data_IF_328850027419
#
_entry.id   IF_328850027419
#
_cell.length_a   1.000
_cell.length_b   1.000
_cell.length_c   1.000
_cell.angle_alpha   90.00
_cell.angle_beta   90.00
_cell.angle_gamma   90.00
#
_symmetry.space_group_name_H-M   'P 1'
#
loop_
_entity.id
_entity.type
_entity.pdbx_description
1 polymer ?
#
# COMPACT_ATOMS: atom_id res chain seq x y z
N UNK A 1 14.37 -9.02 14.88
CA UNK A 1 13.26 -9.25 13.36
C UNK A 1 12.35 -10.04 13.83
N UNK A 2 10.87 -8.77 13.42
CA UNK A 2 9.88 -9.84 13.77
C UNK A 2 8.77 -9.72 12.59
N UNK A 3 7.99 -10.96 12.83
CA UNK A 3 7.43 -11.59 11.65
C UNK A 3 6.13 -10.91 11.06
N UNK A 4 5.40 -10.05 12.35
CA UNK A 4 4.40 -9.28 11.88
C UNK A 4 5.00 -7.74 11.46
N UNK A 5 5.58 -7.38 11.93
CA UNK A 5 6.17 -5.87 11.87
C UNK A 5 6.94 -5.91 10.35
N UNK A 6 7.93 -7.14 9.64
CA UNK A 6 8.37 -7.05 8.80
C UNK A 6 8.16 -8.10 7.84
N UNK A 7 7.51 -9.24 8.31
CA UNK A 7 7.51 -10.12 7.14
C UNK A 7 5.66 -10.21 6.35
N UNK A 8 5.06 -10.31 7.24
CA UNK A 8 3.70 -10.16 6.92
C UNK A 8 3.23 -8.85 5.95
N UNK A 9 3.50 -7.76 6.51
CA UNK A 9 3.37 -6.73 5.40
C UNK A 9 4.19 -6.89 3.59
N UNK A 10 4.93 -7.65 3.44
CA UNK A 10 5.48 -8.38 2.30
C UNK A 10 4.05 -9.11 1.49
N UNK A 11 3.61 -9.44 2.37
CA UNK A 11 2.61 -10.25 1.48
C UNK A 11 1.55 -9.44 1.13
N UNK A 12 1.48 -8.46 2.08
CA UNK A 12 0.13 -7.77 1.41
C UNK A 12 0.08 -6.72 0.26
N UNK A 13 1.83 -6.39 0.19
CA UNK A 13 2.05 -5.78 -0.34
C UNK A 13 2.31 -6.34 -1.85
N UNK A 14 2.71 -7.45 -1.23
CA UNK A 14 2.74 -8.50 -2.62
C UNK A 14 1.12 -9.02 -3.50
N UNK A 15 0.25 -8.52 -2.72
CA UNK A 15 -1.01 -9.28 -3.03
C UNK A 15 -1.01 -10.45 -2.90
N UNK A 16 -0.07 -11.30 -2.23
CA UNK A 16 -0.13 -12.96 -1.70
C UNK A 16 -1.37 -13.31 -0.92
N UNK A 17 -1.46 -12.69 0.06
CA UNK A 17 -2.98 -12.61 1.38
C UNK A 17 -3.56 -11.79 0.90
N UNK A 18 -4.03 -11.49 -0.48
CA UNK A 18 -5.36 -11.04 -1.27
C UNK A 18 -6.60 -12.52 -1.31
N UNK A 19 -7.91 -12.06 -0.93
CA UNK A 19 -8.94 -12.69 -1.37
C UNK A 19 -8.66 -13.45 -2.39
N UNK A 20 -8.33 -12.79 -3.56
CA UNK A 20 -8.16 -13.72 -5.08
C UNK A 20 -7.02 -14.43 -5.32
N UNK A 21 -6.09 -15.10 -3.96
CA UNK A 21 -4.49 -15.82 -3.50
C UNK A 21 -5.18 -16.39 -2.68
N UNK A 22 -3.89 -16.69 -2.03
CA UNK A 22 -4.07 -17.51 -0.92
C UNK A 22 -4.69 -16.72 0.71
N UNK A 23 -4.89 -15.32 0.24
CA UNK A 23 -5.93 -14.73 1.71
C UNK A 23 -7.33 -15.36 1.59
N UNK A 24 -8.12 -16.39 0.82
CA UNK A 24 -9.31 -16.64 0.87
C UNK A 24 -9.27 -17.68 1.90
N UNK A 25 -10.24 -17.91 2.61
CA UNK A 25 -10.74 -18.75 3.54
C UNK A 25 -10.20 -20.67 3.81
N UNK A 26 -10.50 -20.81 2.00
CA UNK A 26 -9.54 -22.38 1.89
C UNK A 26 -8.64 -21.90 1.56
N UNK A 27 -7.66 -21.07 1.53
CA UNK A 27 -5.86 -20.69 0.76
C UNK A 27 -6.26 -21.08 -0.68
N UNK A 28 -5.29 -21.91 -1.72
CA UNK A 28 -4.73 -22.27 -2.69
C UNK A 28 -4.04 -23.31 -2.60
N UNK A 29 -4.19 -24.31 -3.63
CA UNK A 29 -3.29 -25.57 -3.62
C UNK A 29 -2.80 -25.97 -2.22
N UNK A 30 -3.40 -25.86 -1.25
CA UNK A 30 -3.39 -26.71 0.34
C UNK A 30 -1.87 -25.59 0.71
N UNK A 31 -2.20 -24.19 0.46
CA UNK A 31 -1.50 -22.94 1.56
C UNK A 31 -2.16 -21.76 1.50
N UNK A 32 -2.27 -21.82 2.71
CA UNK A 32 -3.10 -20.15 3.33
C UNK A 32 -2.72 -18.88 3.60
N UNK A 33 -3.09 -18.08 3.71
CA UNK A 33 -2.73 -16.72 4.56
C UNK A 33 -3.50 -16.15 5.15
N UNK A 34 -3.97 -15.52 6.00
CA UNK A 34 -4.99 -14.70 6.69
C UNK A 34 -5.27 -13.38 6.02
N UNK A 35 -6.02 -13.22 5.59
CA UNK A 35 -6.70 -11.83 4.52
C UNK A 35 -5.97 -10.59 5.01
N UNK A 36 -5.27 -9.87 4.27
CA UNK A 36 -4.07 -8.84 4.21
C UNK A 36 -3.58 -9.21 5.81
N UNK A 37 -3.55 -10.09 6.30
CA UNK A 37 -2.27 -10.37 7.21
C UNK A 37 -3.46 -10.16 8.70
N UNK A 38 -4.39 -10.53 8.89
CA UNK A 38 -5.12 -10.04 9.50
C UNK A 38 -4.82 -11.14 11.07
N UNK A 39 -4.35 -12.24 11.00
CA UNK A 39 -4.21 -13.31 12.16
C UNK A 39 -2.28 -13.79 11.76
N UNK A 40 -1.57 -12.98 12.18
CA UNK A 40 -0.08 -13.22 11.63
C UNK A 40 0.72 -14.64 12.42
N UNK A 41 -0.21 -14.83 13.86
CA UNK A 41 -0.20 -16.00 13.98
C UNK A 41 -0.31 -17.70 13.24
N UNK A 42 -1.66 -17.42 12.57
CA UNK A 42 -1.93 -18.44 12.13
C UNK A 42 -1.11 -18.36 10.54
N UNK A 43 -0.73 -17.12 10.05
CA UNK A 43 0.19 -16.98 8.64
C UNK A 43 1.23 -18.04 9.31
N UNK A 44 2.22 -17.57 10.64
CA UNK A 44 3.41 -18.09 11.07
C UNK A 44 3.01 -19.39 10.81
N UNK A 45 1.78 -20.14 11.49
CA UNK A 45 1.82 -21.63 11.62
C UNK A 45 1.61 -22.08 10.50
N UNK A 46 0.57 -21.59 9.31
CA UNK A 46 0.71 -22.28 8.06
C UNK A 46 1.98 -22.08 6.71
N UNK A 47 2.56 -20.98 7.48
CA UNK A 47 3.74 -21.16 6.80
C UNK A 47 5.51 -21.65 6.97
N UNK A 48 5.43 -22.10 8.44
CA UNK A 48 6.78 -22.01 8.97
C UNK A 48 6.05 -23.76 9.69
N UNK A 49 5.29 -24.03 9.66
CA UNK A 49 4.94 -25.79 10.68
C UNK A 49 3.98 -26.65 9.69
N UNK A 50 3.43 -25.95 9.23
CA UNK A 50 2.10 -27.11 8.32
C UNK A 50 3.08 -27.63 7.20
N UNK A 51 2.49 -29.09 6.70
CA UNK A 51 3.39 -29.72 6.01
C UNK A 51 4.80 -30.05 5.76
N UNK A 52 4.86 -29.78 7.51
CA UNK A 52 6.30 -31.00 8.24
C UNK A 52 7.17 -29.58 7.63
N UNK A 53 6.82 -27.88 7.51
CA UNK A 53 7.62 -27.17 7.60
C UNK A 53 7.98 -26.90 5.77
N UNK A 54 7.44 -27.64 4.55
CA UNK A 54 8.02 -27.79 3.30
C UNK A 54 8.14 -26.50 2.62
N UNK A 55 7.33 -25.77 3.28
CA UNK A 55 7.95 -24.11 1.92
C UNK A 55 9.03 -23.23 2.58
N UNK A 56 9.58 -23.41 3.70
CA UNK A 56 11.08 -22.86 4.09
C UNK A 56 12.16 -24.26 4.11
N UNK A 57 12.82 -23.73 3.28
CA UNK A 57 14.39 -24.54 3.90
C UNK A 57 15.72 -23.73 4.39
N UNK A 58 15.37 -23.63 5.54
CA UNK A 58 16.09 -22.71 6.32
C UNK A 58 17.80 -22.91 6.13
N UNK A 59 18.29 -24.37 5.36
CA UNK A 59 19.93 -24.17 4.59
C UNK A 59 20.43 -23.55 3.39
N UNK A 60 19.12 -23.20 2.85
CA UNK A 60 18.88 -22.39 1.83
C UNK A 60 17.74 -21.72 1.67
N UNK A 61 18.04 -20.49 1.93
CA UNK A 61 16.74 -19.45 2.07
C UNK A 61 16.42 -19.91 0.50
N UNK A 62 17.19 -19.53 -0.62
CA UNK A 62 17.00 -19.17 -1.98
C UNK A 62 16.09 -20.48 -2.64
N UNK A 63 16.54 -21.54 -1.88
CA UNK A 63 15.63 -22.90 -2.17
C UNK A 63 14.34 -23.11 -1.65
N UNK A 64 13.97 -22.30 -0.97
CA UNK A 64 12.60 -22.20 -0.19
C UNK A 64 11.40 -22.18 -1.27
N UNK A 65 10.36 -22.20 -0.99
CA UNK A 65 8.99 -22.32 -1.89
C UNK A 65 8.83 -21.06 -1.45
N UNK A 66 8.69 -20.31 -0.20
CA UNK A 66 8.17 -19.21 0.03
C UNK A 66 8.88 -18.29 -1.10
N UNK A 67 10.09 -17.94 -1.77
CA UNK A 67 10.55 -17.20 -2.57
C UNK A 67 10.60 -17.57 -4.22
N UNK A 68 11.07 -18.98 -3.87
CA UNK A 68 10.84 -19.62 -5.58
C UNK A 68 9.57 -19.44 -6.28
N UNK A 69 8.25 -19.75 -5.77
CA UNK A 69 7.05 -19.83 -6.38
C UNK A 69 6.83 -17.75 -6.71
N UNK A 70 7.03 -16.44 -5.63
CA UNK A 70 6.58 -15.56 -5.90
C UNK A 70 7.92 -14.95 -6.91
N UNK A 71 8.99 -15.61 -7.09
CA UNK A 71 10.28 -14.93 -7.89
C UNK A 71 9.55 -15.75 -9.35
N UNK A 72 8.65 -16.53 -9.76
CA UNK A 72 8.69 -17.46 -10.96
C UNK A 72 9.94 -18.22 -11.22
N UNK A 73 10.58 -18.89 -10.49
CA UNK A 73 11.74 -19.63 -10.92
C UNK A 73 10.85 -20.81 -10.53
N UNK A 74 9.91 -20.96 -9.63
CA UNK A 74 8.89 -22.27 -9.91
C UNK A 74 7.82 -21.69 -10.19
N UNK A 75 6.83 -22.37 -11.28
CA UNK A 75 5.64 -22.23 -11.55
C UNK A 75 4.22 -21.79 -10.29
N UNK A 76 4.11 -20.99 -10.32
CA UNK A 76 3.56 -20.60 -9.43
C UNK A 76 2.09 -20.01 -9.13
N UNK A 77 1.33 -19.81 -10.58
CA UNK A 77 -0.18 -19.58 -11.20
C UNK A 77 -0.46 -18.08 -11.33
N UNK A 78 0.03 -17.53 -9.95
CA UNK A 78 0.05 -16.33 -9.74
C UNK A 78 0.65 -14.97 -10.18
N UNK A 79 1.56 -15.66 -11.42
CA UNK A 79 2.48 -14.72 -11.81
C UNK A 79 3.49 -14.20 -10.88
N UNK A 80 4.71 -13.75 -11.64
CA UNK A 80 5.71 -13.37 -10.80
C UNK A 80 5.64 -12.05 -9.86
N UNK A 81 6.22 -12.01 -8.97
CA UNK A 81 5.66 -10.77 -7.47
C UNK A 81 6.51 -10.04 -7.22
N UNK A 82 7.88 -11.19 -6.76
CA UNK A 82 9.29 -10.17 -6.85
C UNK A 82 10.22 -10.99 -7.67
N UNK A 83 11.59 -10.47 -7.05
CA UNK A 83 12.68 -10.89 -7.69
C UNK A 83 14.13 -11.40 -6.74
N UNK A 84 14.95 -12.10 -7.51
CA UNK A 84 16.08 -12.16 -6.41
C UNK A 84 17.27 -10.69 -6.35
N UNK A 85 17.00 -10.38 -5.09
CA UNK A 85 17.72 -9.35 -5.14
C UNK A 85 16.59 -7.77 -4.68
N UNK A 86 15.72 -8.23 -4.92
CA UNK A 86 14.72 -6.95 -4.62
C UNK A 86 14.62 -7.01 -3.23
N UNK A 87 13.97 -5.54 -2.54
CA UNK A 87 14.03 -5.64 -1.24
C UNK A 87 12.71 -6.80 -0.10
N UNK A 88 11.94 -7.09 -0.79
CA UNK A 88 11.18 -8.11 -0.53
C UNK A 88 12.02 -9.49 -0.34
N UNK A 89 12.63 -9.75 -1.50
CA UNK A 89 13.28 -10.88 -1.17
C UNK A 89 13.72 -11.05 -0.25
N UNK A 90 15.08 -9.94 -0.41
CA UNK A 90 16.55 -9.84 0.54
C UNK A 90 16.03 -9.99 2.13
N UNK A 91 14.65 -9.45 2.23
CA UNK A 91 14.00 -9.15 3.80
C UNK A 91 13.60 -10.54 4.47
N UNK A 92 12.54 -10.94 3.25
CA UNK A 92 12.67 -12.78 3.46
C UNK A 92 13.42 -13.95 3.62
N UNK A 93 14.42 -13.25 2.62
CA UNK A 93 15.89 -14.44 3.00
C UNK A 93 15.92 -14.39 4.23
N UNK A 94 16.76 -13.17 4.75
CA UNK A 94 17.00 -12.84 6.38
C UNK A 94 16.23 -13.61 6.95
N UNK A 95 15.20 -13.28 6.89
CA UNK A 95 14.28 -13.86 8.40
C UNK A 95 14.28 -15.46 8.62
N UNK A 96 14.42 -15.89 7.18
CA UNK A 96 14.41 -17.55 6.73
C UNK A 96 16.28 -17.77 7.25
N UNK A 97 17.10 -17.01 7.37
CA UNK A 97 18.50 -17.09 7.75
C UNK A 97 18.23 -16.90 9.52
N UNK A 98 17.52 -16.01 9.62
CA UNK A 98 17.60 -16.15 11.02
C UNK A 98 16.71 -16.99 12.13
N UNK A 99 16.37 -18.31 11.28
CA UNK A 99 15.87 -19.27 11.59
C UNK A 99 14.02 -18.35 12.39
N UNK A 100 13.50 -18.02 10.93
CA UNK A 100 12.49 -17.53 11.19
C UNK A 100 11.77 -17.01 12.28
N UNK A 101 12.32 -15.94 13.38
CA UNK A 101 11.86 -15.80 14.27
C UNK A 101 10.26 -15.14 14.18
N UNK A 102 9.43 -15.34 15.08
CA UNK A 102 8.45 -14.81 15.16
C UNK A 102 8.47 -13.15 15.83
N UNK A 103 8.94 -13.19 16.91
CA UNK A 103 8.80 -11.67 17.53
C UNK A 103 9.28 -12.29 19.21
N UNK A 104 8.88 -10.95 20.19
CA UNK A 104 8.84 -10.96 21.36
C UNK A 104 7.78 -10.31 21.99
N UNK A 105 6.85 -10.34 22.60
CA UNK A 105 5.99 -9.78 23.44
C UNK A 105 6.04 -8.38 23.67
N UNK A 106 7.53 -8.15 23.93
CA UNK A 106 7.90 -6.63 23.80
C UNK A 106 8.20 -6.24 22.87
N UNK A 107 8.12 -6.45 21.70
CA UNK A 107 7.97 -5.75 20.37
C UNK A 107 7.24 -4.79 19.79
N UNK A 108 7.71 -3.58 19.40
CA UNK A 108 6.67 -2.87 19.46
C UNK A 108 5.79 -2.94 18.31
N UNK A 109 4.34 -2.49 18.83
CA UNK A 109 3.27 -2.71 18.27
C UNK A 109 2.81 -1.20 17.54
N UNK A 110 2.66 -1.42 15.90
CA UNK A 110 1.77 -0.28 15.08
C UNK A 110 0.68 0.33 15.57
N UNK A 111 0.62 1.82 15.60
CA UNK A 111 -0.16 2.42 16.14
C UNK A 111 -0.49 3.65 15.44
N UNK A 112 -0.11 3.85 14.04
CA UNK A 112 -0.05 4.60 12.90
C UNK A 112 0.75 4.76 12.25
N UNK A 113 0.35 5.12 10.45
CA UNK A 113 0.96 5.77 9.50
C UNK A 113 0.66 6.88 9.36
N UNK A 114 1.72 7.49 8.91
CA UNK A 114 1.81 9.00 8.02
C UNK A 114 2.54 9.17 6.76
N UNK A 115 1.18 9.56 5.74
CA UNK A 115 1.87 9.81 4.76
C UNK A 115 2.61 11.62 3.88
N UNK A 116 4.26 11.59 4.11
CA UNK A 116 4.06 12.78 3.89
C UNK A 116 4.86 13.10 2.46
N UNK A 117 4.76 14.37 2.06
CA UNK A 117 3.67 14.88 2.65
C UNK A 117 2.00 14.68 1.97
N UNK A 118 1.86 15.43 3.09
CA UNK A 118 -0.01 14.62 3.63
C UNK A 118 -0.76 15.04 2.58
N UNK A 119 -0.41 16.48 1.45
CA UNK A 119 -1.24 17.60 1.12
C UNK A 119 -0.29 18.10 -0.13
N UNK A 120 -0.40 17.77 -1.55
CA UNK A 120 0.46 18.75 -2.42
C UNK A 120 -0.31 18.88 -3.68
N UNK A 121 -0.32 20.56 -3.76
CA UNK A 121 -0.96 20.88 -4.99
C UNK A 121 0.21 20.19 -6.46
N UNK A 122 -0.47 20.02 -7.44
CA UNK A 122 0.43 19.44 -8.55
C UNK A 122 -0.16 19.84 -9.76
N UNK A 123 1.31 20.29 -10.75
CA UNK A 123 0.41 19.81 -12.33
C UNK A 123 -0.05 19.10 -12.77
N UNK A 124 -0.62 19.04 -13.79
CA UNK A 124 -0.99 17.88 -14.78
C UNK A 124 0.71 17.44 -14.93
N UNK A 125 0.56 16.16 -14.81
CA UNK A 125 1.87 14.69 -15.15
C UNK A 125 2.62 15.29 -14.06
N UNK A 126 2.82 15.92 -12.95
CA UNK A 126 3.08 16.17 -11.90
C UNK A 126 3.75 14.75 -11.27
N UNK A 127 4.72 14.60 -10.47
CA UNK A 127 5.19 13.53 -9.78
C UNK A 127 5.68 13.94 -8.52
N UNK A 128 4.98 12.90 -7.01
CA UNK A 128 5.29 13.10 -6.33
C UNK A 128 6.07 11.96 -5.68
N UNK A 129 6.68 12.07 -4.79
CA UNK A 129 7.65 10.75 -3.84
C UNK A 129 6.86 11.33 -2.55
N UNK A 130 6.43 9.97 -2.10
CA UNK A 130 5.84 9.95 -0.94
C UNK A 130 6.63 9.13 -0.16
N UNK A 131 6.87 9.59 1.50
CA UNK A 131 7.48 8.88 2.78
C UNK A 131 6.65 8.37 3.68
N UNK A 132 6.37 6.91 3.42
CA UNK A 132 5.40 6.47 4.80
C UNK A 132 6.27 6.55 6.04
N UNK A 133 5.10 6.93 7.14
CA UNK A 133 6.21 6.26 8.47
C UNK A 133 5.45 5.70 9.41
N UNK A 134 6.37 4.91 9.54
CA UNK A 134 5.25 4.05 11.06
C UNK A 134 5.59 4.37 12.04
N UNK A 135 4.41 4.59 12.63
CA UNK A 135 4.99 4.69 14.30
C UNK A 135 4.42 3.72 15.23
N UNK A 136 5.19 3.34 15.96
CA UNK A 136 4.82 2.46 16.82
C UNK A 136 4.92 2.23 18.78
N UNK A 137 4.22 1.61 19.42
CA UNK A 137 4.08 2.05 20.87
C UNK A 137 5.58 2.03 21.04
N UNK A 138 6.41 1.81 21.22
CA UNK A 138 7.88 2.39 21.79
C UNK A 138 8.44 3.71 21.48
N UNK A 139 7.77 4.46 21.11
CA UNK A 139 7.81 6.00 19.77
C UNK A 139 8.87 5.70 19.27
N UNK A 140 9.65 4.40 18.49
CA UNK A 140 10.20 4.61 17.25
C UNK A 140 9.48 5.16 16.16
N UNK A 141 10.12 5.30 15.02
CA UNK A 141 9.45 5.97 13.87
C UNK A 141 10.17 5.29 12.99
N UNK A 142 10.04 4.55 11.85
CA UNK A 142 10.77 3.68 10.47
C UNK A 142 9.84 3.83 9.20
N UNK A 143 10.75 4.36 8.68
CA UNK A 143 10.13 4.67 7.13
C UNK A 143 9.76 3.28 6.27
N UNK A 144 8.31 3.22 6.32
CA UNK A 144 7.84 1.58 5.54
C UNK A 144 7.27 1.76 3.97
N UNK A 145 7.93 2.77 3.46
CA UNK A 145 7.55 3.63 2.24
C UNK A 145 7.50 2.39 1.09
N UNK A 146 8.76 1.23 1.32
CA UNK A 146 8.83 0.07 0.46
C UNK A 146 8.02 -1.09 0.91
N UNK A 147 7.12 -1.07 1.83
CA UNK A 147 6.63 -2.24 2.43
C UNK A 147 4.99 -1.51 2.26
N UNK A 148 4.76 0.04 2.17
CA UNK A 148 3.13 -0.33 2.45
C UNK A 148 2.75 -0.07 0.75
N UNK A 149 0.82 -0.31 0.79
CA UNK A 149 0.46 -0.31 -0.90
C UNK A 149 0.20 0.96 -1.17
N UNK A 150 -0.31 1.77 -2.19
CA UNK A 150 -0.49 2.87 -2.81
C UNK A 150 -1.78 2.71 -3.71
N UNK A 151 -2.65 3.27 -3.27
CA UNK A 151 -4.19 3.09 -4.33
C UNK A 151 -4.82 4.60 -4.42
N UNK A 152 -4.63 4.66 -5.52
CA UNK A 152 -5.66 6.28 -5.64
C UNK A 152 -7.10 5.63 -6.08
N UNK A 153 -7.98 6.74 -5.71
CA UNK A 153 -9.28 6.92 -5.57
C UNK A 153 -9.93 6.40 -6.88
N UNK A 154 -8.75 7.17 -7.78
CA UNK A 154 -9.91 7.05 -9.40
C UNK A 154 -8.16 7.29 -10.31
N UNK A 155 -8.19 5.87 -10.66
CA UNK A 155 -7.12 5.49 -11.48
C UNK A 155 -7.05 6.19 -13.06
N UNK A 156 -8.11 6.98 -12.97
CA UNK A 156 -7.92 7.93 -14.07
C UNK A 156 -7.51 9.47 -14.04
N UNK A 157 -7.35 9.89 -12.72
CA UNK A 157 -6.73 10.94 -11.99
C UNK A 157 -4.97 10.76 -11.73
N UNK A 158 -4.24 9.22 -11.21
CA UNK A 158 -3.52 9.38 -10.99
C UNK A 158 -3.18 7.80 -11.17
N UNK A 159 -1.96 7.25 -10.95
CA UNK A 159 -0.99 6.26 -11.33
C UNK A 159 0.08 6.69 -9.92
N UNK A 160 0.23 5.15 -9.36
CA UNK A 160 0.99 5.15 -8.62
C UNK A 160 1.75 3.99 -8.56
N UNK A 161 2.87 3.76 -7.90
CA UNK A 161 4.25 2.32 -8.03
C UNK A 161 3.95 2.08 -6.88
N UNK A 162 4.79 0.77 -6.86
CA UNK A 162 5.35 -0.06 -5.36
C UNK A 162 6.43 0.56 -4.80
N UNK A 163 6.71 1.67 -5.54
CA UNK A 163 8.02 2.96 -3.94
C UNK A 163 6.98 3.63 -3.77
N UNK A 164 5.88 4.05 -3.83
CA UNK A 164 5.74 5.45 -3.14
C UNK A 164 5.12 6.31 -4.51
N UNK A 165 5.82 6.38 -5.82
CA UNK A 165 5.59 7.42 -6.00
C UNK A 165 4.16 7.84 -6.98
N UNK A 166 3.57 9.11 -6.95
CA UNK A 166 2.26 9.41 -7.57
C UNK A 166 2.81 10.16 -8.88
N UNK A 167 1.78 10.37 -9.57
CA UNK A 167 1.66 10.64 -10.96
C UNK A 167 0.06 10.71 -10.96
N UNK A 168 0.77 12.58 -11.11
CA UNK A 168 -1.39 12.92 -11.42
C UNK A 168 -1.45 13.25 -13.01
N UNK A 169 -2.21 12.63 -14.04
CA UNK A 169 -2.68 12.95 -14.99
C UNK A 169 -3.46 13.48 -15.14
N UNK A 170 -4.06 13.67 -16.41
CA UNK A 170 -4.35 15.46 -17.27
C UNK A 170 -5.90 15.31 -17.37
N UNK A 171 -6.26 15.02 -15.73
CA UNK A 171 -8.01 15.09 -14.84
C UNK A 171 -7.58 16.08 -14.44
N UNK A 172 -8.17 17.01 -14.11
CA UNK A 172 -8.72 18.34 -13.22
C UNK A 172 -9.45 17.51 -11.79
N UNK A 173 -9.00 18.09 -10.83
CA UNK A 173 -9.52 17.77 -9.64
C UNK A 173 -8.41 17.27 -8.56
N UNK A 174 -8.94 17.36 -7.25
CA UNK A 174 -7.83 16.16 -6.37
C UNK A 174 -8.17 15.20 -6.24
N UNK A 175 -6.92 14.08 -6.23
CA UNK A 175 -7.13 12.96 -6.50
C UNK A 175 -6.83 12.69 -4.87
N UNK A 176 -6.96 11.52 -4.45
CA UNK A 176 -6.75 11.00 -2.81
C UNK A 176 -6.09 9.45 -3.19
N UNK A 177 -5.12 9.29 -2.52
CA UNK A 177 -4.19 7.92 -2.80
C UNK A 177 -4.15 7.55 -0.81
N UNK A 178 -4.77 6.30 -1.04
CA UNK A 178 -4.86 5.59 0.13
C UNK A 178 -4.18 5.17 -0.04
N UNK A 179 -3.13 5.40 1.87
CA UNK A 179 -1.81 4.17 1.78
C UNK A 179 -2.10 3.58 2.66
N UNK A 180 -2.03 2.42 2.79
CA UNK A 180 -1.83 1.26 3.34
C UNK A 180 -0.70 0.28 3.90
N UNK A 181 -0.37 -0.14 5.06
CA UNK A 181 0.26 -0.61 6.09
C UNK A 181 -0.11 -1.31 7.05
N UNK A 182 0.17 -2.65 7.17
CA UNK A 182 -0.60 -3.48 8.17
C UNK A 182 -2.47 -3.28 8.24
N UNK A 183 -2.83 -3.07 9.39
CA UNK A 183 -4.02 -2.39 9.30
C UNK A 183 -4.64 -0.99 9.63
N UNK A 184 -3.08 0.09 9.62
CA UNK A 184 -3.27 1.29 9.72
C UNK A 184 -3.45 1.71 7.80
N UNK A 185 -3.99 2.99 7.72
CA UNK A 185 -4.80 3.68 6.51
C UNK A 185 -4.08 5.23 6.99
N UNK A 186 -3.19 5.50 5.68
CA UNK A 186 -2.82 6.87 5.42
C UNK A 186 -3.43 7.78 4.36
N UNK A 187 -3.48 8.75 4.16
CA UNK A 187 -4.04 9.10 2.91
C UNK A 187 -2.87 10.57 2.66
N UNK A 188 -2.52 10.56 1.02
CA UNK A 188 -1.96 11.61 0.35
C UNK A 188 -3.18 12.11 -0.54
N UNK A 189 -3.23 13.42 -0.74
CA UNK A 189 -3.92 14.15 -1.31
C UNK A 189 -3.18 15.25 -2.15
N UNK A 190 -3.28 15.07 -3.46
CA UNK A 190 -2.46 15.88 -4.87
C UNK A 190 -3.39 16.17 -5.66
N UNK A 191 -3.12 17.09 -6.67
CA UNK A 191 -3.88 17.77 -7.64
C UNK A 191 -3.90 19.12 -7.98
N UNK A 192 -4.20 19.30 -9.19
CA UNK A 192 -4.51 20.83 -8.90
C UNK A 192 -6.12 21.42 -8.36
N UNK A 193 -5.40 22.23 -7.41
CA UNK A 193 -6.73 22.70 -6.84
C UNK A 193 -7.48 24.61 -7.43
N UNK A 194 -7.09 24.12 -9.16
CA UNK A 194 -7.35 25.10 -9.57
C UNK A 194 -8.97 25.32 -10.45
N UNK A 195 -9.78 23.96 -9.55
CA UNK A 195 -11.46 23.71 -9.62
C UNK A 195 -11.73 24.67 -8.97
N UNK A 196 -11.30 25.29 -7.95
CA UNK A 196 -11.74 26.52 -7.08
C UNK A 196 -10.73 27.74 -7.12
N UNK A 197 -9.73 27.70 -7.43
CA UNK A 197 -8.74 28.74 -8.07
C UNK A 197 -8.70 29.64 -9.14
N UNK A 198 -9.73 30.57 -9.32
CA UNK A 198 -9.70 31.18 -10.60
C UNK A 198 -11.47 32.20 -11.15
N UNK A 199 -12.70 31.46 -10.24
CA UNK A 199 -13.61 32.50 -10.52
C UNK A 199 -14.42 33.39 -9.69
N UNK A 200 -13.87 34.80 -10.05
CA UNK A 200 -14.69 35.92 -9.26
C UNK A 200 -16.00 35.84 -9.88
N UNK A 201 -16.83 35.06 -9.40
CA UNK A 201 -18.23 35.30 -9.66
C UNK A 201 -18.91 36.68 -9.31
N UNK A 202 -19.23 37.44 -10.15
CA UNK A 202 -19.89 38.83 -9.95
C UNK A 202 -20.87 38.72 -8.70
N UNK A 203 -20.67 38.84 -7.41
CA UNK A 203 -21.68 38.43 -6.68
C UNK A 203 -21.05 37.88 -5.00
N UNK A 204 -20.19 37.74 -5.05
CA UNK A 204 -19.61 37.71 -3.53
C UNK A 204 -19.32 36.01 -2.86
N UNK A 205 -20.23 35.11 -2.95
CA UNK A 205 -20.46 34.48 -2.67
C UNK A 205 -19.90 32.73 -3.04
N UNK A 206 -19.55 32.24 -2.23
CA UNK A 206 -18.45 30.69 -2.36
C UNK A 206 -19.22 30.08 -2.75
N UNK A 207 -19.45 29.68 -4.07
CA UNK A 207 -20.15 28.47 -4.32
C UNK A 207 -18.93 27.06 -4.79
N UNK A 208 -17.89 27.32 -3.73
CA UNK A 208 -17.31 25.55 -3.82
C UNK A 208 -18.34 24.57 -2.75
N UNK A 209 -18.70 23.31 -3.17
CA UNK A 209 -19.51 22.68 -2.35
C UNK A 209 -18.30 21.78 -1.90
N UNK A 210 -18.14 20.87 -1.39
CA UNK A 210 -17.31 19.56 -0.69
C UNK A 210 -17.51 18.52 -2.14
N UNK A 211 -18.12 18.49 -2.77
CA UNK A 211 -17.57 17.65 -4.66
C UNK A 211 -16.64 18.47 -5.30
N UNK A 212 -16.21 19.30 -5.56
CA UNK A 212 -15.30 19.91 -6.49
C UNK A 212 -16.95 20.39 -7.89
N UNK A 213 -18.04 19.91 -7.72
CA UNK A 213 -18.69 20.33 -9.07
C UNK A 213 -19.66 21.15 -8.72
N UNK A 214 -19.64 22.45 -10.07
CA UNK A 214 -20.27 23.63 -9.92
C UNK A 214 -21.82 23.31 -9.80
N UNK A 215 -22.78 22.95 -8.95
CA UNK A 215 -23.91 23.09 -8.73
C UNK A 215 -24.63 24.74 -9.60
N UNK A 216 -24.91 24.62 -11.21
CA UNK A 216 -25.68 25.31 -11.52
C UNK A 216 -27.02 24.67 -11.07
N UNK A 217 -27.26 25.16 -9.92
CA UNK A 217 -28.59 24.64 -9.39
C UNK A 217 -29.96 25.82 -9.51
N UNK A 218 -30.43 26.44 -10.64
CA UNK A 218 -31.57 27.06 -11.04
C UNK A 218 -32.07 28.15 -10.22
N UNK A 219 -31.57 29.34 -10.74
CA UNK A 219 -31.96 30.75 -10.69
C UNK A 219 -31.19 32.14 -11.47
N UNK A 220 -31.32 31.66 -13.01
CA UNK A 220 -31.56 32.48 -14.17
C UNK A 220 -30.13 33.55 -13.85
N UNK A 221 -29.09 32.98 -13.23
CA UNK A 221 -27.62 34.22 -13.30
C UNK A 221 -26.68 33.78 -14.74
N UNK A 222 -25.91 34.85 -15.30
CA UNK A 222 -25.14 34.58 -16.24
C UNK A 222 -24.02 33.93 -15.89
N UNK A 223 -23.72 33.16 -16.96
CA UNK A 223 -22.59 32.02 -17.59
C UNK A 223 -21.35 32.82 -16.45
N UNK A 224 -20.73 31.77 -15.73
CA UNK A 224 -19.10 32.42 -15.14
C UNK A 224 -18.36 32.41 -16.88
N UNK A 225 -17.38 33.37 -17.11
CA UNK A 225 -16.74 32.98 -18.42
C UNK A 225 -15.33 32.80 -17.65
N UNK A 226 -14.77 31.77 -18.43
CA UNK A 226 -13.17 31.24 -18.00
C UNK A 226 -12.39 33.00 -18.40
N UNK A 227 -11.60 33.20 -17.70
CA UNK A 227 -10.68 34.37 -18.03
C UNK A 227 -9.15 33.04 -18.40
#
# INVERSE_FOLDING_TARGET
>A
MNFENEVVPIFTKLGCNAGGCHGKADGQNGFRLSLLGFYPDEDYEFLVHEDRGRRIFPADPGFSLLLQKPANILPHGGGQRMSPGTYEWDLVSRWIQQGMPYGSEEDPVLQRIEAVPAVREMNFRGRQQLSVLAHYSDGSVRDVTRLASYEPNHAEMAITNAAGRVTVEDVPGEVAVMVRFQGEVGVFRGGDSAGCAGAECAGGAELCGLAGVWQAEAAGDPPCSAV
#
